data_IF_729520495758
#
_entry.id   IF_729520495758
#
_cell.length_a   1.000
_cell.length_b   1.000
_cell.length_c   1.000
_cell.angle_alpha   90.00
_cell.angle_beta   90.00
_cell.angle_gamma   90.00
#
_symmetry.space_group_name_H-M   'P 1'
#
loop_
_entity.id
_entity.type
_entity.pdbx_description
1 polymer ?
#
# COMPACT_ATOMS: atom_id res chain seq x y z
N UNK A 1 -26.19 -14.76 4.08
CA UNK A 1 -25.96 -15.71 3.04
C UNK A 1 -25.81 -15.16 2.31
N UNK A 2 -25.97 -13.97 1.75
CA UNK A 2 -25.77 -13.43 0.84
C UNK A 2 -24.34 -12.76 0.50
N UNK A 3 -23.14 -12.70 0.24
CA UNK A 3 -21.76 -11.66 -0.31
C UNK A 3 -20.51 -12.63 -0.65
N UNK A 4 -20.43 -14.16 -1.02
CA UNK A 4 -19.43 -14.79 -1.24
C UNK A 4 -19.26 -14.67 -2.96
N UNK A 5 -20.30 -14.68 -3.29
CA UNK A 5 -20.03 -15.46 -5.14
C UNK A 5 -20.24 -13.99 -5.76
N UNK A 6 -20.57 -12.86 -5.58
CA UNK A 6 -20.35 -11.81 -6.26
C UNK A 6 -19.21 -10.95 -6.49
N UNK A 7 -17.90 -11.68 -5.52
CA UNK A 7 -16.95 -11.25 -5.49
C UNK A 7 -15.59 -12.06 -6.50
N UNK A 8 -16.02 -13.76 -6.34
CA UNK A 8 -14.58 -14.17 -6.67
C UNK A 8 -14.43 -14.50 -8.38
N UNK A 9 -15.21 -13.44 -9.32
CA UNK A 9 -14.34 -13.41 -10.75
C UNK A 9 -13.89 -12.49 -11.13
N UNK A 10 -13.81 -11.36 -9.86
CA UNK A 10 -13.32 -9.87 -10.50
C UNK A 10 -11.73 -10.07 -11.31
N UNK A 11 -11.19 -10.92 -10.02
CA UNK A 11 -9.57 -11.18 -10.90
C UNK A 11 -9.94 -11.83 -11.67
N UNK A 12 -9.24 -12.52 -12.99
CA UNK A 12 -9.08 -13.96 -14.12
C UNK A 12 -8.41 -14.32 -13.21
N UNK A 13 -8.76 -15.75 -13.46
CA UNK A 13 -7.94 -17.32 -12.90
C UNK A 13 -7.12 -17.59 -14.01
N UNK A 14 -7.37 -17.10 -15.28
CA UNK A 14 -5.79 -17.56 -16.06
C UNK A 14 -4.78 -16.13 -16.32
N UNK A 15 -4.92 -15.53 -15.07
CA UNK A 15 -3.53 -14.72 -15.53
C UNK A 15 -2.00 -15.04 -16.15
N UNK A 16 -2.07 -14.52 -17.25
CA UNK A 16 -0.43 -14.50 -17.63
C UNK A 16 0.59 -14.06 -16.66
N UNK A 17 0.52 -14.39 -15.04
CA UNK A 17 2.13 -14.55 -14.38
C UNK A 17 3.45 -13.62 -14.86
N UNK A 18 3.64 -14.46 -16.28
CA UNK A 18 4.79 -13.82 -17.15
C UNK A 18 5.29 -12.44 -17.69
N UNK A 19 3.75 -11.87 -17.65
CA UNK A 19 3.76 -10.29 -17.83
C UNK A 19 4.56 -9.33 -17.09
N UNK A 20 4.56 -10.30 -15.28
CA UNK A 20 4.75 -9.21 -14.46
C UNK A 20 6.32 -8.57 -14.62
N UNK A 21 6.47 -7.49 -14.14
CA UNK A 21 8.16 -6.81 -14.11
C UNK A 21 8.21 -6.54 -12.89
N UNK A 22 9.30 -6.37 -12.32
CA UNK A 22 9.77 -6.10 -11.38
C UNK A 22 10.60 -4.88 -11.53
N UNK A 23 10.63 -3.42 -10.72
CA UNK A 23 11.55 -2.79 -10.72
C UNK A 23 11.97 -2.14 -9.38
N UNK A 24 13.05 -2.14 -8.99
CA UNK A 24 13.51 -2.06 -7.85
C UNK A 24 14.19 0.00 -7.83
N UNK A 25 13.21 0.69 -6.40
CA UNK A 25 13.21 1.95 -6.90
C UNK A 25 14.63 2.52 -6.06
N UNK A 26 15.58 2.86 -6.54
CA UNK A 26 16.43 3.52 -5.52
C UNK A 26 16.08 5.12 -5.02
N UNK A 27 16.04 4.60 -3.97
CA UNK A 27 15.57 5.82 -2.80
C UNK A 27 16.94 6.59 -2.35
N UNK A 28 18.17 6.20 -2.42
CA UNK A 28 19.40 6.60 -1.64
C UNK A 28 20.36 6.52 -2.95
N UNK A 29 21.02 7.25 -3.09
CA UNK A 29 20.91 8.92 -3.18
C UNK A 29 19.36 8.73 -3.98
N UNK A 30 18.99 10.67 -4.01
CA UNK A 30 19.39 11.39 -3.06
C UNK A 30 18.46 11.15 -1.71
N UNK A 31 17.30 10.53 -1.17
CA UNK A 31 17.17 10.69 0.24
C UNK A 31 17.92 9.98 1.07
N UNK A 32 18.33 10.44 2.42
CA UNK A 32 18.49 9.57 3.76
C UNK A 32 17.99 9.03 4.36
N UNK A 33 18.02 7.72 4.64
CA UNK A 33 17.01 6.90 5.35
C UNK A 33 17.58 6.49 6.39
N UNK A 34 17.03 6.72 8.03
CA UNK A 34 17.15 6.53 8.95
C UNK A 34 17.81 4.32 9.08
N UNK A 35 16.99 4.12 8.90
CA UNK A 35 16.41 2.43 9.33
C UNK A 35 16.41 1.71 8.11
N UNK A 36 17.03 1.95 7.16
CA UNK A 36 17.82 1.05 6.13
C UNK A 36 18.58 1.60 5.75
N UNK A 37 19.26 0.69 5.01
CA UNK A 37 20.71 0.92 4.55
C UNK A 37 20.95 1.01 3.64
N UNK A 38 22.07 2.46 3.45
CA UNK A 38 22.20 2.92 1.96
C UNK A 38 22.83 2.00 0.85
N UNK A 39 23.02 0.94 1.51
CA UNK A 39 23.50 -0.12 0.38
C UNK A 39 22.32 -0.24 -0.55
N UNK A 40 23.34 -0.77 -1.63
CA UNK A 40 22.36 -1.08 -2.96
C UNK A 40 21.54 -2.73 -2.65
N UNK A 41 21.75 -3.40 -1.47
CA UNK A 41 21.19 -4.63 -1.40
C UNK A 41 19.89 -5.06 -0.73
N UNK A 42 19.45 -3.34 -0.40
CA UNK A 42 18.42 -3.08 0.75
C UNK A 42 17.62 -2.40 -0.53
N UNK A 43 15.85 -3.52 -0.52
CA UNK A 43 15.21 -3.03 -1.78
C UNK A 43 13.86 -2.46 -0.95
N UNK A 44 14.22 -1.28 -0.38
CA UNK A 44 13.03 -1.37 0.71
C UNK A 44 11.72 -0.52 -0.34
N UNK A 45 11.62 -0.22 -1.41
CA UNK A 45 10.89 -0.15 -1.97
C UNK A 45 11.16 -0.57 -3.92
N UNK A 46 9.98 -1.43 -4.34
CA UNK A 46 9.77 -1.34 -5.81
C UNK A 46 8.69 -1.49 -6.87
N UNK A 47 8.35 -1.46 -7.98
CA UNK A 47 7.39 -1.66 -8.73
C UNK A 47 7.16 -3.10 -8.90
N UNK A 48 5.94 -3.16 -9.26
CA UNK A 48 5.31 -4.47 -9.95
C UNK A 48 4.92 -4.03 -11.15
N UNK A 49 5.06 -4.23 -12.60
CA UNK A 49 3.93 -3.68 -13.27
C UNK A 49 3.18 -4.97 -13.80
N UNK A 50 2.20 -4.39 -14.81
CA UNK A 50 1.20 -5.88 -15.75
C UNK A 50 0.67 -6.66 -14.49
N UNK A 51 0.25 -6.39 -13.14
CA UNK A 51 -0.04 -7.54 -12.15
C UNK A 51 -1.84 -7.53 -12.34
N UNK A 52 -2.66 -6.54 -12.61
CA UNK A 52 -3.78 -5.99 -13.09
C UNK A 52 -4.18 -5.94 -14.48
N UNK A 53 -5.01 -6.38 -15.07
CA UNK A 53 -5.92 -5.73 -16.58
C UNK A 53 -6.30 -4.80 -16.15
N UNK A 54 -6.74 -3.73 -17.26
CA UNK A 54 -7.68 -2.47 -17.15
C UNK A 54 -8.87 -2.77 -16.99
N UNK A 55 -9.17 -3.99 -17.30
CA UNK A 55 -10.68 -4.41 -17.38
C UNK A 55 -10.67 -5.08 -15.79
N UNK A 56 -9.71 -5.45 -15.05
CA UNK A 56 -9.49 -6.17 -13.68
C UNK A 56 -9.54 -4.90 -12.67
N UNK A 57 -8.64 -3.50 -13.05
CA UNK A 57 -8.80 -2.63 -12.05
C UNK A 57 -10.33 -1.91 -12.41
N UNK A 58 -10.91 -1.82 -13.56
CA UNK A 58 -12.00 -1.50 -14.12
C UNK A 58 -13.09 -1.79 -12.67
N UNK A 59 -13.26 -3.02 -12.94
CA UNK A 59 -13.95 -4.58 -11.88
C UNK A 59 -13.81 -3.69 -10.23
N UNK A 60 -12.49 -3.83 -10.18
CA UNK A 60 -12.47 -3.01 -8.48
C UNK A 60 -13.21 -1.86 -8.41
N UNK A 61 -12.73 -1.31 -9.24
CA UNK A 61 -13.10 0.55 -9.37
C UNK A 61 -15.29 0.68 -9.39
N UNK A 62 -15.68 -0.57 -9.95
CA UNK A 62 -17.25 -0.67 -9.76
C UNK A 62 -17.45 -1.52 -8.73
N UNK A 63 -16.65 -2.29 -7.91
CA UNK A 63 -16.99 -2.93 -6.64
C UNK A 63 -17.42 -1.93 -5.88
N UNK A 64 -16.23 -0.65 -5.52
CA UNK A 64 -15.98 0.06 -4.68
C UNK A 64 -17.05 1.39 -4.94
N UNK A 65 -17.33 1.65 -6.17
CA UNK A 65 -18.25 2.80 -6.20
C UNK A 65 -19.65 2.24 -6.43
N UNK A 66 -19.78 1.25 -6.12
CA UNK A 66 -21.49 1.23 -5.97
C UNK A 66 -22.70 1.76 -4.91
N UNK A 67 -22.99 2.51 -6.07
CA UNK A 67 -23.36 3.91 -5.27
C UNK A 67 -25.22 3.32 -4.68
N UNK A 68 -25.58 2.66 -4.91
CA UNK A 68 -26.39 1.81 -4.11
C UNK A 68 -25.93 1.34 -2.70
N UNK A 69 -25.06 1.11 -2.47
CA UNK A 69 -24.62 1.07 -1.15
C UNK A 69 -23.81 1.98 -0.40
N UNK A 70 -23.41 3.00 -1.27
CA UNK A 70 -22.73 4.21 -0.64
C UNK A 70 -21.65 4.03 0.44
N UNK A 71 -20.41 2.89 -0.26
CA UNK A 71 -19.44 2.15 0.76
C UNK A 71 -18.08 3.03 1.50
N UNK A 72 -18.04 4.20 -0.12
CA UNK A 72 -17.06 5.69 0.20
C UNK A 72 -17.45 6.15 1.60
N UNK A 73 -16.53 6.06 2.97
CA UNK A 73 -16.85 7.13 3.81
C UNK A 73 -15.54 7.64 4.05
N UNK A 74 -15.95 9.23 4.39
CA UNK A 74 -14.38 9.98 4.88
C UNK A 74 -13.91 9.16 5.74
N UNK A 75 -12.34 9.14 5.30
CA UNK A 75 -11.17 8.99 5.96
C UNK A 75 -10.72 9.39 7.41
N UNK A 76 -11.06 8.78 8.12
CA UNK A 76 -10.23 8.84 9.58
C UNK A 76 -8.56 9.31 9.62
N UNK A 77 -8.47 9.63 10.46
CA UNK A 77 -6.97 10.30 11.29
C UNK A 77 -6.63 9.34 12.29
N UNK A 78 -6.07 8.47 13.19
CA UNK A 78 -5.59 8.16 14.38
C UNK A 78 -4.47 9.63 14.35
N UNK A 79 -5.51 10.15 15.46
CA UNK A 79 -4.17 11.26 16.22
C UNK A 79 -4.52 10.88 17.37
N UNK A 80 -3.27 10.60 18.07
CA UNK A 80 -3.53 10.31 19.88
C UNK A 80 -4.11 9.09 19.93
N UNK A 81 -4.55 8.30 18.97
CA UNK A 81 -5.56 7.13 19.63
C UNK A 81 -7.06 7.49 19.29
N UNK A 82 -7.34 8.94 19.16
CA UNK A 82 -8.52 8.94 18.49
C UNK A 82 -8.72 8.89 17.39
N UNK A 83 -9.60 8.23 16.17
CA UNK A 83 -9.94 8.30 14.73
C UNK A 83 -10.82 10.07 14.37
N UNK A 84 -10.17 10.74 14.15
CA UNK A 84 -11.03 12.46 13.92
C UNK A 84 -10.45 11.97 12.35
N UNK A 85 -11.75 13.25 11.84
CA UNK A 85 -12.07 13.33 10.45
C UNK A 85 -10.59 14.64 10.36
N UNK A 86 -9.61 14.92 9.73
CA UNK A 86 -8.56 16.27 9.49
C UNK A 86 -8.44 16.31 8.32
N UNK A 87 -9.03 16.59 7.23
CA UNK A 87 -9.07 17.61 5.70
C UNK A 87 -7.69 17.58 5.91
N UNK A 88 -7.10 18.22 6.74
CA UNK A 88 -6.07 18.88 6.14
C UNK A 88 -4.44 17.60 6.25
N UNK A 89 -4.60 17.23 7.10
CA UNK A 89 -3.64 15.72 7.03
C UNK A 89 -3.82 14.47 5.75
N UNK A 90 -5.38 14.38 6.16
CA UNK A 90 -5.59 13.30 5.34
C UNK A 90 -7.25 13.71 4.38
N UNK A 91 -6.92 13.96 3.17
CA UNK A 91 -8.18 13.91 2.39
C UNK A 91 -8.52 13.12 1.72
N UNK A 92 -9.64 12.62 1.19
CA UNK A 92 -9.98 11.12 0.43
C UNK A 92 -11.13 10.44 0.92
N UNK A 93 -11.72 9.75 0.61
CA UNK A 93 -12.36 8.31 0.93
C UNK A 93 -12.45 7.17 0.94
N UNK A 94 -12.41 6.49 1.76
CA UNK A 94 -12.26 5.15 2.18
C UNK A 94 -13.23 4.24 1.72
N UNK A 95 -13.07 2.78 1.03
CA UNK A 95 -14.16 1.44 1.49
C UNK A 95 -13.36 0.58 1.63
N UNK A 96 -13.38 -0.29 3.09
CA UNK A 96 -12.92 -1.37 3.50
C UNK A 96 -13.71 -2.40 2.97
N UNK A 97 -13.20 -3.60 2.75
CA UNK A 97 -13.26 -4.83 2.44
C UNK A 97 -12.42 -5.68 2.56
N UNK A 98 -12.91 -6.87 3.56
CA UNK A 98 -11.99 -7.94 3.96
C UNK A 98 -12.54 -8.77 2.57
N UNK A 99 -11.79 -9.66 2.24
CA UNK A 99 -11.85 -10.82 0.88
C UNK A 99 -11.18 -11.35 0.51
N UNK A 100 -10.83 -12.88 1.19
CA UNK A 100 -10.04 -13.71 1.24
C UNK A 100 -9.72 -13.88 -0.40
N UNK A 101 -10.71 -14.30 -1.70
CA UNK A 101 -11.08 -14.60 -2.93
C UNK A 101 -10.09 -13.24 -3.31
N UNK A 102 -10.14 -11.97 -3.45
CA UNK A 102 -9.39 -10.83 -3.98
C UNK A 102 -7.70 -11.45 -3.65
N UNK A 103 -7.61 -10.96 -2.42
CA UNK A 103 -6.50 -11.42 -1.56
C UNK A 103 -5.39 -12.60 -1.88
N UNK A 104 -6.05 -13.65 -1.78
CA UNK A 104 -5.34 -14.65 -3.05
C UNK A 104 -4.95 -14.97 -4.03
N UNK A 105 -5.88 -14.53 -5.05
CA UNK A 105 -5.30 -14.35 -6.44
C UNK A 105 -4.45 -13.39 -6.42
N UNK A 106 -4.23 -12.23 -5.45
CA UNK A 106 -3.41 -11.09 -5.83
C UNK A 106 -2.15 -11.45 -5.53
N UNK A 107 -2.11 -12.38 -3.98
CA UNK A 107 -0.95 -13.35 -3.45
C UNK A 107 -0.30 -14.09 -4.83
N UNK A 108 -1.24 -14.92 -5.41
CA UNK A 108 -0.45 -16.28 -6.52
C UNK A 108 0.50 -15.37 -7.23
N UNK A 109 -0.26 -14.30 -7.96
CA UNK A 109 0.51 -13.30 -8.74
C UNK A 109 1.69 -12.75 -8.78
N UNK A 110 1.95 -11.74 -7.52
CA UNK A 110 3.10 -11.54 -7.03
C UNK A 110 4.31 -11.99 -5.83
N UNK A 111 3.68 -12.91 -5.26
CA UNK A 111 4.40 -13.76 -4.12
C UNK A 111 5.59 -14.23 -4.31
N UNK A 112 6.29 -14.56 -5.75
CA UNK A 112 7.64 -14.82 -6.40
C UNK A 112 8.55 -13.81 -6.49
N UNK A 113 7.66 -12.19 -6.28
CA UNK A 113 9.02 -11.17 -6.09
C UNK A 113 8.70 -10.65 -4.61
N UNK A 114 8.02 -10.80 -3.35
CA UNK A 114 8.51 -10.48 -2.19
C UNK A 114 9.05 -11.35 -1.38
N UNK A 115 10.03 -10.06 -0.52
CA UNK A 115 11.21 -10.85 0.05
C UNK A 115 10.79 -12.03 1.16
N UNK A 116 10.86 -12.98 0.94
CA UNK A 116 10.83 -14.00 1.89
C UNK A 116 10.73 -13.98 3.33
N UNK A 117 12.32 -13.07 3.72
CA UNK A 117 12.22 -13.06 4.99
C UNK A 117 12.58 -11.48 4.82
N UNK A 118 12.44 -11.04 6.39
CA UNK A 118 12.09 -9.25 6.29
C UNK A 118 12.30 -9.42 7.99
N UNK A 119 13.28 -8.05 8.43
CA UNK A 119 13.32 -8.17 9.65
C UNK A 119 13.42 -9.10 10.41
N UNK A 120 13.94 -10.49 10.24
CA UNK A 120 13.94 -11.55 11.47
C UNK A 120 12.31 -12.14 11.32
N UNK A 121 11.72 -11.93 10.25
CA UNK A 121 11.01 -12.80 10.05
C UNK A 121 10.32 -12.80 8.75
N UNK A 122 9.49 -14.35 8.23
CA UNK A 122 9.09 -15.19 7.12
C UNK A 122 8.00 -14.46 6.95
N UNK A 123 7.58 -14.76 5.05
CA UNK A 123 6.53 -13.75 4.92
C UNK A 123 5.37 -15.17 4.80
N UNK A 124 4.10 -14.75 4.98
CA UNK A 124 3.02 -15.81 4.96
C UNK A 124 1.74 -15.37 4.13
N UNK A 125 1.46 -14.19 4.07
CA UNK A 125 0.74 -13.76 3.04
C UNK A 125 0.61 -12.18 2.69
N UNK A 126 -0.86 -12.17 2.41
CA UNK A 126 -1.72 -10.36 2.44
C UNK A 126 -2.49 -10.39 3.42
N UNK A 127 -2.47 -9.31 4.12
CA UNK A 127 -3.89 -8.85 4.55
C UNK A 127 -5.21 -9.07 3.92
N UNK A 128 -5.86 -9.78 4.36
CA UNK A 128 -7.05 -10.01 4.11
C UNK A 128 -8.11 -8.49 3.65
N UNK A 129 -7.91 -7.50 4.16
CA UNK A 129 -8.33 -5.92 4.50
C UNK A 129 -7.92 -5.54 3.41
N UNK A 130 -9.07 -5.35 2.23
CA UNK A 130 -8.60 -4.30 0.87
C UNK A 130 -8.98 -2.86 1.87
N UNK A 131 -8.34 -2.20 1.73
CA UNK A 131 -8.68 -0.91 1.49
C UNK A 131 -8.31 -0.01 -0.12
N UNK A 132 -10.03 0.05 -0.15
CA UNK A 132 -10.22 0.77 -1.48
C UNK A 132 -10.07 2.41 -0.82
N UNK A 133 -9.41 3.18 -1.81
CA UNK A 133 -9.38 4.68 -1.48
C UNK A 133 -9.77 5.44 -2.66
N UNK A 134 -9.97 6.51 -2.46
CA UNK A 134 -10.51 7.25 -3.33
C UNK A 134 -9.93 9.11 -3.25
N UNK A 135 -9.26 9.34 -4.08
CA UNK A 135 -8.99 11.02 -3.65
C UNK A 135 -9.40 11.76 -5.39
N UNK A 136 -10.55 12.97 -4.67
CA UNK A 136 -11.05 13.59 -5.99
C UNK A 136 -9.56 14.91 -6.13
N UNK A 137 -10.00 16.06 -7.27
CA UNK A 137 -8.97 17.31 -7.16
C UNK A 137 -9.08 18.05 -5.40
N UNK A 138 -8.03 18.45 -5.47
CA UNK A 138 -7.79 19.36 -4.21
C UNK A 138 -7.31 18.51 -2.89
N UNK A 139 -7.62 16.91 -3.16
CA UNK A 139 -7.11 16.23 -2.30
C UNK A 139 -5.85 15.53 -2.13
N UNK A 140 -5.03 15.57 -0.94
CA UNK A 140 -3.93 14.73 -1.27
C UNK A 140 -3.27 13.78 0.49
N UNK A 141 -2.30 13.03 0.85
CA UNK A 141 -2.21 12.24 1.89
C UNK A 141 -0.88 13.71 2.23
N UNK A 142 -0.44 13.95 3.75
CA UNK A 142 0.32 14.49 3.50
C UNK A 142 1.37 13.34 4.15
N UNK A 143 3.04 13.80 4.31
CA UNK A 143 3.72 12.86 5.06
C UNK A 143 3.94 12.37 6.19
N UNK A 144 3.39 11.24 6.10
CA UNK A 144 3.55 9.83 7.24
C UNK A 144 4.19 8.31 6.92
N UNK A 145 4.54 7.47 8.12
CA UNK A 145 4.47 5.89 7.85
C UNK A 145 3.67 5.39 8.08
N UNK A 146 3.83 4.44 7.48
CA UNK A 146 2.28 3.18 7.29
C UNK A 146 2.19 2.55 8.82
N UNK A 147 0.96 2.69 9.37
CA UNK A 147 0.59 1.86 10.56
C UNK A 147 0.79 0.41 10.81
N UNK A 148 1.57 -0.39 11.18
CA UNK A 148 1.74 -1.87 11.29
C UNK A 148 0.03 -2.22 12.30
N UNK A 149 0.04 -3.70 11.49
CA UNK A 149 -1.18 -4.22 12.05
C UNK A 149 -0.52 -5.64 12.15
N UNK A 150 -0.91 -6.10 13.72
CA UNK A 150 -0.87 -7.25 14.07
C UNK A 150 -1.60 -8.14 14.18
N UNK A 151 -2.41 -9.49 13.27
CA UNK A 151 -3.64 -9.79 13.62
C UNK A 151 -3.71 -10.98 14.88
N UNK A 152 -5.11 -10.65 15.19
CA UNK A 152 -5.46 -10.73 16.54
C UNK A 152 -5.33 -12.26 16.72
N UNK A 153 -5.15 -13.13 16.17
CA UNK A 153 -5.36 -14.46 15.95
C UNK A 153 -3.50 -15.28 16.28
N UNK A 154 -3.05 -14.47 15.92
CA UNK A 154 -1.33 -14.28 16.16
C UNK A 154 -1.13 -13.37 16.40
N UNK A 155 -0.64 -12.81 17.11
CA UNK A 155 -0.01 -11.21 17.56
C UNK A 155 2.07 -11.32 16.96
N UNK A 156 2.33 -12.42 16.60
CA UNK A 156 3.22 -12.49 15.86
C UNK A 156 3.05 -12.44 14.56
N UNK A 157 2.32 -12.90 13.79
CA UNK A 157 2.04 -12.12 12.93
C UNK A 157 1.69 -10.85 12.56
N UNK A 158 2.60 -9.65 11.79
CA UNK A 158 2.46 -8.56 11.75
C UNK A 158 2.70 -8.02 10.15
N UNK A 159 1.95 -7.32 9.58
CA UNK A 159 2.35 -6.37 8.75
C UNK A 159 3.93 -5.70 8.64
N UNK A 160 5.02 -5.65 7.68
CA UNK A 160 6.07 -4.68 7.60
C UNK A 160 6.45 -4.40 6.36
N UNK A 161 5.58 -4.37 5.09
CA UNK A 161 5.22 -3.46 3.74
C UNK A 161 3.93 -3.23 3.47
N UNK A 162 3.73 -2.32 2.95
CA UNK A 162 2.66 -2.22 2.48
C UNK A 162 2.63 -1.89 0.84
N UNK A 163 1.33 -2.67 0.35
CA UNK A 163 0.83 -2.89 -1.08
C UNK A 163 -0.05 -1.50 -1.15
N UNK A 164 0.62 -1.03 -1.88
CA UNK A 164 -0.41 -0.40 -3.16
C UNK A 164 -0.78 -0.31 -4.50
N UNK A 165 -1.48 -0.56 -4.58
CA UNK A 165 -2.28 -0.94 -6.03
C UNK A 165 -2.98 0.34 -6.14
N UNK A 166 -2.25 0.76 -7.72
CA UNK A 166 -3.13 1.69 -8.62
C UNK A 166 -4.27 1.33 -9.88
N UNK A 167 -5.26 1.46 -9.68
CA UNK A 167 -6.54 1.08 -10.36
C UNK A 167 -6.86 2.16 -11.53
N UNK A 168 -6.56 2.99 -11.61
CA UNK A 168 -6.08 3.75 -12.94
C UNK A 168 -5.12 4.64 -12.92
N UNK A 169 -4.88 5.62 -14.28
CA UNK A 169 -3.95 6.61 -14.45
C UNK A 169 -4.54 7.81 -15.06
N UNK A 170 -5.76 7.88 -15.13
CA UNK A 170 -6.20 8.93 -16.16
C UNK A 170 -6.58 10.66 -15.05
N UNK A 171 -5.83 10.58 -14.35
CA UNK A 171 -5.71 12.41 -13.47
C UNK A 171 -4.32 12.68 -13.63
N UNK A 172 -4.32 13.91 -13.42
CA UNK A 172 -3.37 15.05 -13.18
C UNK A 172 -2.47 14.95 -11.16
N UNK A 173 -1.35 14.87 -11.29
CA UNK A 173 -0.73 14.77 -10.19
C UNK A 173 -0.56 13.45 -9.77
N UNK A 174 -1.32 13.61 -7.86
CA UNK A 174 -1.11 12.05 -7.27
C UNK A 174 -0.31 10.93 -7.78
N UNK A 175 1.13 11.65 -7.51
CA UNK A 175 1.91 11.02 -7.33
C UNK A 175 1.98 10.05 -5.91
N UNK A 176 3.04 9.12 -5.78
CA UNK A 176 3.20 8.73 -4.30
C UNK A 176 4.92 9.14 -4.22
N UNK A 177 4.97 10.14 -2.71
CA UNK A 177 6.45 10.20 -3.01
C UNK A 177 7.48 10.14 -1.67
N UNK A 178 8.09 9.11 -1.90
CA UNK A 178 8.93 9.12 -0.75
C UNK A 178 10.14 10.44 -0.57
N UNK A 179 10.30 10.57 0.83
CA UNK A 179 10.98 11.35 1.77
C UNK A 179 12.09 11.23 2.38
N UNK A 180 13.11 12.10 2.32
CA UNK A 180 14.12 11.57 3.61
C UNK A 180 13.39 11.91 4.88
N UNK A 181 14.51 11.01 6.00
CA UNK A 181 13.92 10.94 7.24
C UNK A 181 14.59 12.07 7.92
N UNK A 182 15.04 12.98 7.48
CA UNK A 182 16.04 14.11 7.52
C UNK A 182 15.28 14.88 8.82
N UNK A 183 16.02 15.02 10.17
CA UNK A 183 15.82 16.22 11.09
C UNK A 183 16.35 17.18 11.28
N UNK A 184 17.23 17.62 9.57
CA UNK A 184 17.74 19.21 9.88
C UNK A 184 16.80 19.92 9.00
N UNK A 185 15.59 20.84 9.73
CA UNK A 185 15.16 22.19 9.93
C UNK A 185 16.14 23.15 9.29
N UNK A 186 17.38 22.91 8.70
CA UNK A 186 18.44 24.25 8.29
C UNK A 186 18.48 24.78 7.18
N UNK A 187 17.66 24.24 5.99
CA UNK A 187 17.21 24.53 5.04
C UNK A 187 15.81 24.88 4.74
N UNK A 188 15.07 26.10 5.31
CA UNK A 188 13.76 26.04 5.31
C UNK A 188 13.10 26.69 3.88
N UNK A 189 13.88 26.81 2.96
CA UNK A 189 13.57 27.84 1.56
C UNK A 189 13.75 26.62 0.63
N UNK A 190 14.28 25.28 0.48
CA UNK A 190 14.25 24.59 -0.44
C UNK A 190 13.29 23.41 -0.37
N UNK A 191 12.67 22.97 -1.15
CA UNK A 191 11.42 22.17 -1.44
C UNK A 191 12.37 20.47 -0.93
N UNK A 192 11.67 19.82 -0.23
CA UNK A 192 12.68 18.68 0.25
C UNK A 192 12.55 17.72 -0.86
N UNK A 193 13.86 17.16 -0.64
CA UNK A 193 14.26 16.38 -1.91
C UNK A 193 13.29 14.67 -1.99
N UNK A 194 12.63 14.34 -3.13
CA UNK A 194 11.87 13.61 -3.03
C UNK A 194 11.86 12.57 -4.31
N UNK A 195 11.65 11.04 -4.03
CA UNK A 195 11.62 10.24 -5.37
C UNK A 195 10.22 9.74 -5.12
N UNK A 196 9.85 9.93 -6.41
CA UNK A 196 8.49 10.14 -6.91
C UNK A 196 8.05 8.70 -8.07
N UNK A 197 6.65 7.99 -7.39
CA UNK A 197 6.01 7.14 -8.30
C UNK A 197 4.81 7.52 -8.74
N UNK A 198 4.97 7.60 -9.88
CA UNK A 198 4.05 8.24 -10.50
C UNK A 198 2.87 6.89 -11.01
N UNK A 199 1.09 6.75 -10.33
CA UNK A 199 0.72 5.57 -11.24
C UNK A 199 0.34 5.20 -12.90
N UNK A 200 0.66 4.18 -12.55
CA UNK A 200 0.17 3.23 -13.31
C UNK A 200 -1.06 2.58 -13.32
N UNK A 201 -2.12 2.12 -14.54
CA UNK A 201 -2.98 1.67 -13.85
C UNK A 201 -2.56 -0.20 -13.97
N UNK A 202 -3.13 -1.11 -13.23
CA UNK A 202 -2.31 -2.23 -12.61
C UNK A 202 -1.27 -2.27 -12.37
N UNK A 203 -0.36 -1.83 -11.79
CA UNK A 203 0.78 -0.93 -11.25
C UNK A 203 0.58 -1.60 -9.98
N UNK A 204 1.42 -2.26 -8.79
CA UNK A 204 1.85 -2.31 -7.61
C UNK A 204 3.14 -1.78 -7.19
N UNK A 205 3.04 -0.76 -6.44
CA UNK A 205 3.87 -0.36 -5.35
C UNK A 205 4.13 -1.02 -4.17
N UNK A 206 5.15 -1.58 -4.17
CA UNK A 206 5.80 -2.25 -2.93
C UNK A 206 6.54 -1.61 -2.08
N UNK A 207 6.94 -1.59 -0.88
CA UNK A 207 7.43 -0.88 0.04
C UNK A 207 7.29 -1.12 1.30
N UNK A 208 8.42 -1.04 2.10
CA UNK A 208 8.49 -1.13 3.52
C UNK A 208 7.55 -0.20 4.73
N UNK A 209 6.93 -0.13 5.59
CA UNK A 209 6.46 0.50 6.06
C UNK A 209 6.98 1.81 6.63
N UNK A 210 7.79 1.40 7.08
CA UNK A 210 8.80 2.67 7.85
C UNK A 210 9.33 3.53 6.81
N UNK A 211 8.98 3.39 5.44
CA UNK A 211 9.78 4.70 4.77
C UNK A 211 8.91 5.81 4.72
N UNK A 212 9.03 7.25 4.93
CA UNK A 212 8.46 8.33 4.80
C UNK A 212 7.64 8.90 2.89
N UNK A 213 6.68 8.84 3.69
CA UNK A 213 5.78 9.16 1.88
C UNK A 213 4.67 9.61 2.14
N UNK A 214 4.23 10.18 0.79
CA UNK A 214 3.01 10.95 0.82
C UNK A 214 2.33 10.62 -0.45
N UNK A 215 1.37 11.17 -0.78
CA UNK A 215 0.64 10.83 -1.56
C UNK A 215 0.19 12.40 -2.41
N UNK A 216 0.96 13.26 -3.55
CA UNK A 216 0.53 14.55 -3.95
C UNK A 216 -0.76 14.56 -4.54
N UNK A 217 -0.81 16.02 -4.32
CA UNK A 217 -2.28 16.74 -4.57
C UNK A 217 -2.79 16.35 -6.05
N UNK A 218 -3.79 15.57 -6.19
CA UNK A 218 -4.40 15.51 -7.01
C UNK A 218 -5.24 16.89 -7.82
N UNK A 219 -4.49 17.10 -9.31
CA UNK A 219 -4.90 18.56 -9.39
C UNK A 219 -6.23 18.45 -10.35
N UNK A 220 -6.18 17.33 -11.28
CA UNK A 220 -7.53 17.07 -12.17
C UNK A 220 -7.80 15.60 -12.25
N UNK A 221 -8.87 15.02 -12.33
CA UNK A 221 -9.40 13.44 -12.73
C UNK A 221 -9.76 13.13 -11.19
N UNK A 222 -9.90 11.60 -10.99
CA UNK A 222 -10.15 11.40 -9.59
C UNK A 222 -9.26 9.59 -9.68
N UNK A 223 -8.34 10.00 -8.85
CA UNK A 223 -6.99 8.76 -8.09
C UNK A 223 -7.95 7.76 -7.39
N UNK A 224 -8.10 6.33 -7.93
CA UNK A 224 -8.29 5.37 -7.19
C UNK A 224 -7.34 4.09 -7.32
N UNK A 225 -7.29 3.49 -6.00
CA UNK A 225 -5.97 2.28 -5.51
C UNK A 225 -6.80 1.60 -4.25
N UNK A 226 -6.13 0.60 -4.08
CA UNK A 226 -6.42 -0.17 -2.98
C UNK A 226 -5.39 -0.17 -2.29
N UNK A 227 -5.27 -0.44 -0.94
CA UNK A 227 -4.19 -0.96 0.16
C UNK A 227 -4.56 -1.91 0.36
N UNK A 228 -3.34 -2.41 0.72
CA UNK A 228 -3.54 -4.16 1.78
C UNK A 228 -1.75 -4.27 2.18
N UNK A 229 -1.55 -5.16 2.82
CA UNK A 229 -0.24 -5.13 3.59
C UNK A 229 0.32 -6.75 3.32
N UNK A 230 1.46 -7.09 2.98
CA UNK A 230 2.18 -8.28 3.35
C UNK A 230 2.61 -8.11 4.77
N UNK A 231 2.05 -9.47 5.55
CA UNK A 231 2.11 -10.26 6.60
C UNK A 231 3.17 -11.45 6.59
N UNK A 232 4.00 -11.04 7.95
CA UNK A 232 5.17 -11.82 8.00
C UNK A 232 5.06 -11.97 9.76
N UNK A 233 5.75 -13.30 9.95
CA UNK A 233 5.89 -14.32 11.16
C UNK A 233 6.83 -14.40 11.53
N UNK A 234 7.14 -14.11 12.81
CA UNK A 234 8.12 -13.97 13.52
C UNK A 234 7.98 -15.62 14.49
N UNK A 235 9.24 -16.40 14.48
CA UNK A 235 9.26 -17.45 15.21
C UNK A 235 9.19 -17.37 16.38
N UNK A 236 8.41 -18.37 17.20
CA UNK A 236 8.53 -18.31 18.53
C UNK A 236 9.73 -18.67 18.98
N UNK A 237 10.47 -18.53 20.01
CA UNK A 237 11.32 -18.31 20.45
C UNK A 237 11.12 -19.81 21.17
N UNK A 238 11.76 -21.45 20.75
CA UNK A 238 11.83 -22.29 20.96
C UNK A 238 12.85 -22.32 22.74
N UNK A 239 12.38 -22.51 23.54
CA UNK A 239 12.60 -22.03 25.52
C UNK A 239 12.10 -21.17 26.04
N UNK A 240 11.84 -20.77 27.03
CA UNK A 240 11.70 -22.22 28.11
C UNK A 240 11.65 -21.18 29.44
N UNK A 241 10.88 -21.17 30.27
CA UNK A 241 10.90 -20.61 31.54
C UNK A 241 12.27 -20.87 32.21
N UNK A 242 12.97 -20.45 32.28
CA UNK A 242 14.06 -20.68 33.43
C UNK A 242 13.26 -19.73 34.70
N UNK A 243 12.72 -20.25 35.75
CA UNK A 243 12.42 -20.19 37.08
C UNK A 243 13.42 -19.54 37.33
#
# INVERSE_FOLDING_TARGET
>A
MENDTEHSSILLQNFDMTSITKEVICLSPPLKLKNHSESSSSQPAFLLRNCLTREECKGLINLAENKKKGLFTQTLVNIEGEDVINKDVRSGSRYILDSEAIVSQLWTRISPHIPPFLKGAVVTGLNERLRFLRYEPGQKFVPHYDGTYARESDPLEVSLVTLQIYLNDNFDGGETNFLGDDDDDDDQDCDPEKVSVTPETGMILVFEQDLMHEGALIRDGVKYTVRTDVMYSYSKKSGGLVL
#
